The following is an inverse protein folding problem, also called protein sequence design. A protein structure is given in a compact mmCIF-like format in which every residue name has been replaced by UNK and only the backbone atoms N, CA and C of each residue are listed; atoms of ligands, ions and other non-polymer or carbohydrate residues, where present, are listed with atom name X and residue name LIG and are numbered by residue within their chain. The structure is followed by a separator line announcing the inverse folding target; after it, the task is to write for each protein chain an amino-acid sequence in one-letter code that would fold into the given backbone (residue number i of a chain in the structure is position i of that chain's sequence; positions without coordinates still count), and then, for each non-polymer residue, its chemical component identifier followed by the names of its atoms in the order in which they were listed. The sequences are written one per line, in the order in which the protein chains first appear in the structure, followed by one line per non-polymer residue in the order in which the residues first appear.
data_IF_795502372789
#
_entry.id   IF_795502372789
#
_cell.length_a   1.000
_cell.length_b   1.000
_cell.length_c   1.000
_cell.angle_alpha   90.00
_cell.angle_beta   90.00
_cell.angle_gamma   90.00
#
_symmetry.space_group_name_H-M   'P 1'
#
loop_
_entity.id
_entity.type
_entity.pdbx_description
1 polymer ?
#
# COMPACT_ATOMS: atom_id res chain seq x y z
N UNK A 1 1.30 31.78 1.62
CA UNK A 1 1.69 31.09 2.27
C UNK A 1 0.80 30.07 2.48
N UNK A 2 0.67 29.04 1.62
CA UNK A 2 -0.55 27.58 2.25
C UNK A 2 -0.34 26.82 3.36
N UNK A 3 -0.18 27.56 4.73
CA UNK A 3 0.01 26.63 6.01
C UNK A 3 -1.19 25.42 6.59
N UNK A 4 -2.20 25.06 5.45
CA UNK A 4 -2.91 24.24 5.23
C UNK A 4 -2.99 22.99 4.98
N UNK A 5 -1.71 22.88 3.77
CA UNK A 5 -1.25 21.90 3.12
C UNK A 5 -0.81 20.75 3.11
N UNK A 6 -1.18 19.48 3.15
CA UNK A 6 -0.12 18.52 3.43
C UNK A 6 1.00 18.15 3.20
N UNK A 7 1.54 18.60 2.27
CA UNK A 7 2.88 19.13 1.48
C UNK A 7 3.44 20.22 3.12
N UNK A 8 2.99 21.43 3.20
CA UNK A 8 3.38 22.22 4.37
C UNK A 8 3.64 21.02 5.82
N UNK A 9 2.49 20.70 5.91
CA UNK A 9 2.57 19.64 7.53
C UNK A 9 3.29 18.24 7.43
N UNK A 10 3.86 17.82 6.17
CA UNK A 10 4.58 16.47 6.02
C UNK A 10 5.90 17.33 6.29
N UNK A 11 6.56 18.77 5.65
CA UNK A 11 7.72 19.09 5.76
C UNK A 11 7.96 19.61 7.43
N UNK A 12 6.94 19.99 8.11
CA UNK A 12 7.28 20.93 9.07
C UNK A 12 7.68 19.15 10.12
N UNK A 13 7.02 17.68 9.78
CA UNK A 13 7.26 16.66 10.53
C UNK A 13 8.49 16.42 10.72
N UNK A 14 8.98 16.69 9.28
CA UNK A 14 10.42 16.28 9.04
C UNK A 14 11.54 16.57 9.27
N UNK A 15 11.12 18.41 9.58
CA UNK A 15 12.34 19.44 9.33
C UNK A 15 13.16 19.07 11.34
N UNK A 16 12.35 18.47 11.95
CA UNK A 16 13.28 18.14 13.24
C UNK A 16 14.52 16.98 13.06
N UNK A 17 14.35 16.35 11.97
CA UNK A 17 14.86 15.03 11.79
C UNK A 17 16.71 15.30 10.61
N UNK A 18 16.37 17.02 10.46
CA UNK A 18 17.48 17.41 10.00
C UNK A 18 18.37 17.62 10.87
N UNK A 19 17.99 18.43 12.26
CA UNK A 19 18.93 18.90 13.11
C UNK A 19 19.33 18.05 14.10
N UNK A 20 20.23 17.53 13.63
CA UNK A 20 21.15 16.74 14.61
C UNK A 20 21.53 17.17 16.03
N UNK A 21 21.93 18.62 16.23
CA UNK A 21 21.83 19.09 17.17
C UNK A 21 20.55 18.65 18.37
N UNK A 22 19.30 19.40 17.69
CA UNK A 22 18.02 18.72 18.50
C UNK A 22 17.59 17.55 18.93
N UNK A 23 17.57 16.86 17.52
CA UNK A 23 17.40 15.62 17.58
C UNK A 23 18.67 14.43 17.21
N UNK A 24 19.45 14.65 18.56
CA UNK A 24 20.64 13.44 18.40
C UNK A 24 20.70 11.76 18.10
N UNK A 25 19.32 11.74 18.41
CA UNK A 25 18.88 10.25 18.65
C UNK A 25 17.76 10.14 17.97
N UNK A 26 17.61 9.04 16.74
CA UNK A 26 15.96 8.74 15.96
C UNK A 26 15.85 7.31 16.92
N UNK A 27 14.39 7.78 17.71
CA UNK A 27 13.42 6.84 18.44
C UNK A 27 12.44 6.20 17.23
N UNK A 28 12.55 4.99 16.58
CA UNK A 28 11.93 4.24 15.58
C UNK A 28 11.22 3.42 16.39
N UNK A 29 9.65 3.51 15.70
CA UNK A 29 8.25 2.88 15.67
C UNK A 29 8.35 2.09 14.71
N UNK A 30 7.72 0.63 14.97
CA UNK A 30 7.77 -0.43 14.22
C UNK A 30 6.02 -0.21 13.34
N UNK A 31 6.40 -0.56 11.99
CA UNK A 31 5.37 -0.10 10.74
C UNK A 31 3.85 -0.88 11.33
N UNK A 32 3.72 -1.37 12.18
CA UNK A 32 2.37 -1.61 13.20
C UNK A 32 1.62 -0.24 13.80
N UNK A 33 2.58 0.27 13.68
CA UNK A 33 1.72 1.88 14.30
C UNK A 33 1.45 2.58 12.84
N UNK A 34 2.24 2.30 11.65
CA UNK A 34 2.36 3.55 10.61
C UNK A 34 2.01 3.02 9.22
N UNK A 35 1.74 2.10 9.05
CA UNK A 35 0.32 1.61 8.07
C UNK A 35 1.29 0.08 8.28
N UNK A 36 0.19 -0.93 7.71
CA UNK A 36 0.97 -2.42 7.29
C UNK A 36 1.32 -2.34 6.22
N UNK A 37 0.60 -1.97 4.94
CA UNK A 37 0.94 -1.75 3.59
C UNK A 37 1.81 -1.28 2.99
N UNK A 38 2.48 -0.25 3.56
CA UNK A 38 3.73 0.68 3.31
C UNK A 38 3.27 1.38 2.07
N UNK A 39 2.09 1.98 1.56
CA UNK A 39 1.31 2.50 0.77
C UNK A 39 1.65 4.26 1.04
N UNK A 40 1.61 4.30 2.03
CA UNK A 40 1.88 5.73 2.96
C UNK A 40 2.56 6.77 2.70
N UNK A 41 4.03 5.80 2.35
CA UNK A 41 5.39 6.53 2.09
C UNK A 41 5.48 6.95 0.50
N UNK A 42 4.67 5.82 -0.30
CA UNK A 42 4.81 6.36 -1.47
C UNK A 42 3.92 7.34 -1.61
N UNK A 43 2.78 7.71 -1.42
CA UNK A 43 1.84 8.57 -1.18
C UNK A 43 2.33 9.95 -0.68
N UNK A 44 3.38 9.82 0.01
CA UNK A 44 3.96 10.86 0.97
C UNK A 44 4.92 11.22 0.46
N UNK A 45 5.85 10.74 -0.62
CA UNK A 45 6.80 11.19 -1.45
C UNK A 45 6.68 11.94 -2.49
N UNK A 46 5.10 10.86 -3.09
CA UNK A 46 4.98 12.01 -4.28
C UNK A 46 4.22 13.28 -3.89
N UNK A 47 3.50 13.36 -2.53
CA UNK A 47 3.53 15.17 -2.30
C UNK A 47 4.82 15.86 -1.83
N UNK A 48 5.43 15.43 -1.50
CA UNK A 48 6.81 16.00 -0.93
C UNK A 48 7.46 16.37 -2.65
N UNK A 49 7.69 15.45 -3.16
CA UNK A 49 8.41 16.18 -4.78
C UNK A 49 6.91 17.03 -5.52
N UNK A 50 5.45 16.87 -5.05
CA UNK A 50 4.71 17.62 -5.59
C UNK A 50 3.67 17.42 -6.50
N UNK A 51 4.23 16.42 -7.59
CA UNK A 51 3.43 15.86 -8.32
C UNK A 51 4.22 14.29 -8.52
N UNK A 52 3.46 13.47 -9.29
CA UNK A 52 3.76 12.21 -9.44
C UNK A 52 4.42 12.56 -10.93
N UNK A 53 4.82 12.87 -11.64
CA UNK A 53 5.49 13.53 -12.70
C UNK A 53 6.99 13.57 -12.58
N UNK A 54 7.32 14.84 -11.61
CA UNK A 54 8.65 15.09 -10.93
C UNK A 54 9.47 14.23 -10.45
N UNK A 55 8.52 13.27 -9.73
CA UNK A 55 8.66 12.29 -8.60
C UNK A 55 9.56 10.71 -9.79
N UNK A 56 8.40 10.52 -10.89
CA UNK A 56 9.47 9.58 -11.44
C UNK A 56 10.49 9.74 -12.48
N UNK A 57 10.60 10.95 -12.97
CA UNK A 57 11.65 11.93 -13.35
C UNK A 57 12.76 12.26 -12.46
N UNK A 58 12.86 12.19 -11.54
CA UNK A 58 13.62 12.55 -10.21
C UNK A 58 14.27 11.18 -10.28
N UNK A 59 13.58 9.85 -10.07
CA UNK A 59 14.04 7.97 -9.95
C UNK A 59 14.42 7.87 -11.25
N UNK A 60 14.59 8.92 -12.34
CA UNK A 60 14.73 8.05 -13.52
C UNK A 60 13.66 6.64 -14.35
N UNK A 61 12.57 7.40 -14.09
CA UNK A 61 11.32 6.54 -14.33
C UNK A 61 10.75 6.98 -15.53
N UNK A 62 11.00 8.16 -16.27
CA UNK A 62 10.18 8.96 -17.50
C UNK A 62 9.43 7.86 -18.19
N UNK A 63 10.05 7.07 -18.60
CA UNK A 63 9.54 5.78 -20.04
C UNK A 63 8.67 4.80 -19.03
N UNK A 64 8.40 5.11 -18.06
CA UNK A 64 7.44 3.94 -16.91
C UNK A 64 5.98 3.74 -18.30
N UNK A 65 5.55 3.11 -18.30
CA UNK A 65 3.75 3.20 -18.73
C UNK A 65 3.16 2.10 -18.19
N UNK A 66 3.28 1.21 -17.13
CA UNK A 66 2.40 0.25 -16.49
C UNK A 66 2.96 0.16 -15.19
N UNK A 67 2.23 0.65 -13.82
CA UNK A 67 3.04 1.07 -12.79
C UNK A 67 1.85 -0.36 -11.74
N UNK A 68 2.21 -1.09 -10.84
CA UNK A 68 1.55 -2.13 -10.65
C UNK A 68 1.63 -2.29 -8.77
N UNK A 69 0.23 -1.98 -8.29
CA UNK A 69 0.60 -1.70 -6.69
C UNK A 69 -0.34 -3.26 -6.34
N UNK A 70 0.95 -4.21 -5.97
CA UNK A 70 0.95 -5.26 -5.09
C UNK A 70 0.75 -5.22 -4.03
N UNK A 71 -0.69 -4.96 -3.05
CA UNK A 71 -1.06 -4.61 -1.87
C UNK A 71 -1.35 -5.77 -0.91
N UNK A 72 -0.65 -6.28 -0.43
CA UNK A 72 -0.04 -7.55 0.34
C UNK A 72 -1.03 -7.24 1.87
N UNK A 73 -2.35 -7.64 2.23
CA UNK A 73 -2.63 -7.72 3.69
C UNK A 73 -2.62 -8.91 4.32
N UNK A 74 -1.24 -9.08 5.10
CA UNK A 74 -1.53 -10.08 6.17
C UNK A 74 -2.19 -10.33 7.04
N UNK A 75 -3.29 -9.11 7.43
CA UNK A 75 -4.03 -8.86 8.51
C UNK A 75 -4.63 -10.49 9.63
N UNK A 76 -4.35 -10.30 10.70
CA UNK A 76 -4.92 -11.25 11.16
C UNK A 76 -6.34 -11.31 12.07
N UNK A 77 -7.06 -12.05 12.16
CA UNK A 77 -8.12 -11.74 13.21
C UNK A 77 -8.26 -11.81 14.15
N UNK A 78 -8.78 -10.52 14.73
CA UNK A 78 -8.44 -10.38 16.20
C UNK A 78 -8.96 -11.19 17.26
N UNK A 79 -8.41 -11.72 18.06
CA UNK A 79 -8.59 -13.01 19.32
C UNK A 79 -9.81 -11.99 19.81
N UNK A 80 -11.25 -12.67 18.57
CA UNK A 80 -12.24 -12.53 20.06
C UNK A 80 -12.60 -13.01 21.17
N UNK A 81 -11.56 -13.59 21.91
CA UNK A 81 -12.18 -14.56 22.85
C UNK A 81 -12.06 -13.95 23.83
N UNK A 82 -11.63 -12.51 24.24
CA UNK A 82 -11.88 -11.94 25.53
C UNK A 82 -12.97 -11.16 25.51
N UNK A 83 -13.71 -10.90 24.54
CA UNK A 83 -14.97 -10.38 24.61
C UNK A 83 -16.35 -11.44 25.35
N UNK A 84 -15.54 -12.42 25.28
CA UNK A 84 -16.85 -13.57 25.59
C UNK A 84 -16.41 -13.99 27.40
N UNK A 85 -15.40 -13.41 27.68
CA UNK A 85 -15.49 -13.63 29.10
C UNK A 85 -15.30 -12.11 30.36
N UNK A 86 -15.56 -11.94 31.39
CA UNK A 86 -15.69 -10.89 32.36
C UNK A 86 -14.87 -10.56 32.82
N UNK A 87 -13.52 -11.54 32.39
CA UNK A 87 -11.89 -10.59 32.93
C UNK A 87 -11.67 -9.83 31.90
N UNK A 88 -11.02 -8.87 32.51
CA UNK A 88 -9.80 -7.76 31.78
C UNK A 88 -9.24 -8.17 31.13
N UNK A 89 -8.82 -7.79 30.02
CA UNK A 89 -8.04 -8.21 28.97
C UNK A 89 -6.62 -8.04 29.68
N UNK A 90 -5.46 -8.37 29.48
CA UNK A 90 -4.39 -7.98 29.89
C UNK A 90 -3.84 -6.79 28.80
N UNK A 91 -3.08 -5.83 29.47
CA UNK A 91 -2.51 -4.31 29.12
C UNK A 91 -2.15 -5.10 28.00
N UNK A 92 -1.04 -6.14 27.65
CA UNK A 92 -0.37 -5.85 26.09
C UNK A 92 -1.48 -6.22 25.70
N UNK A 93 -2.89 -7.21 25.59
CA UNK A 93 -3.48 -7.76 25.23
C UNK A 93 -4.97 -6.40 24.25
N UNK A 94 -5.07 -5.74 25.53
CA UNK A 94 -5.53 -4.42 25.04
C UNK A 94 -4.64 -3.28 23.56
N UNK A 95 -3.58 -3.41 24.22
CA UNK A 95 -2.73 -2.38 23.09
C UNK A 95 -2.94 -3.42 22.11
N UNK A 96 -2.61 -4.68 22.02
CA UNK A 96 -2.09 -5.10 20.99
C UNK A 96 -3.67 -5.06 19.87
N UNK A 97 -4.86 -5.42 20.13
CA UNK A 97 -6.30 -5.48 19.99
C UNK A 97 -6.61 -3.61 19.38
N UNK A 98 -5.89 -3.22 20.05
CA UNK A 98 -6.48 -0.82 19.64
C UNK A 98 -5.10 -1.21 18.56
N UNK A 99 -4.28 -1.40 18.45
CA UNK A 99 -3.28 -1.23 17.48
C UNK A 99 -3.35 -1.75 16.16
N UNK A 100 -4.22 -3.22 15.92
CA UNK A 100 -4.55 -4.36 14.99
C UNK A 100 -5.88 -3.11 14.45
N UNK A 101 -7.14 -2.69 15.18
CA UNK A 101 -8.05 -2.15 14.96
C UNK A 101 -7.68 -0.59 14.12
N UNK A 102 -6.41 -0.59 14.87
CA UNK A 102 -6.46 1.11 14.03
C UNK A 102 -5.46 0.80 12.58
N UNK A 103 -4.89 -0.36 13.00
CA UNK A 103 -3.85 -0.91 10.89
C UNK A 103 -5.19 -1.15 10.53
N UNK A 104 -6.09 -1.76 10.67
CA UNK A 104 -7.11 -2.21 9.79
C UNK A 104 -7.80 -0.80 9.06
N UNK A 105 -8.58 -0.12 10.17
CA UNK A 105 -8.63 1.22 9.32
C UNK A 105 -7.94 2.02 8.92
N UNK A 106 -6.45 2.06 9.14
CA UNK A 106 -5.54 2.97 8.40
C UNK A 106 -5.08 1.98 6.94
N UNK A 107 -5.43 1.25 7.18
CA UNK A 107 -5.38 0.59 5.72
C UNK A 107 -6.37 0.52 4.49
N UNK A 108 -7.57 0.19 4.87
CA UNK A 108 -8.59 0.83 4.55
C UNK A 108 -9.14 2.26 3.89
N UNK A 109 -8.64 3.44 4.58
CA UNK A 109 -8.16 4.41 4.05
C UNK A 109 -7.41 4.47 3.12
N UNK A 110 -5.88 4.27 3.47
CA UNK A 110 -4.44 4.26 2.71
C UNK A 110 -4.92 3.88 1.31
N UNK A 111 -5.40 2.83 0.90
CA UNK A 111 -5.96 1.97 -0.34
C UNK A 111 -6.69 2.85 -1.00
N UNK A 112 -7.93 3.62 -0.15
CA UNK A 112 -8.71 4.41 -0.54
C UNK A 112 -8.21 5.96 -1.43
N UNK A 113 -7.22 6.45 -0.31
CA UNK A 113 -6.55 7.58 -1.02
C UNK A 113 -5.30 7.13 -2.17
N UNK A 114 -4.93 6.24 -2.15
CA UNK A 114 -4.52 5.42 -3.44
C UNK A 114 -5.09 5.22 -4.38
N UNK A 115 -6.61 4.65 -4.63
CA UNK A 115 -7.52 5.23 -6.07
C UNK A 115 -8.13 6.42 -6.02
N UNK A 116 -7.64 7.02 -4.85
CA UNK A 116 -8.43 8.49 -5.46
C UNK A 116 -7.49 9.11 -6.41
N UNK A 117 -6.20 8.58 -6.16
CA UNK A 117 -4.80 9.47 -6.76
C UNK A 117 -4.07 8.78 -8.02
N UNK A 118 -5.00 7.97 -8.29
CA UNK A 118 -5.00 7.58 -9.76
C UNK A 118 -5.17 8.45 -11.17
N UNK A 119 -6.20 8.64 -10.53
CA UNK A 119 -6.53 10.37 -11.29
C UNK A 119 -5.76 11.05 -11.75
N UNK A 120 -5.21 11.59 -10.94
CA UNK A 120 -4.26 12.75 -10.75
C UNK A 120 -3.17 12.45 -11.09
N UNK A 121 -2.84 11.52 -10.75
CA UNK A 121 -1.36 10.73 -11.38
C UNK A 121 -1.33 10.88 -12.82
N UNK A 122 -2.35 10.07 -13.19
CA UNK A 122 -2.25 10.01 -14.79
C UNK A 122 -2.37 10.99 -15.41
N UNK A 123 -3.08 12.39 -14.85
CA UNK A 123 -3.29 13.41 -15.80
C UNK A 123 -1.36 14.02 -15.57
N UNK A 124 -1.22 13.98 -14.08
CA UNK A 124 0.21 14.58 -14.06
C UNK A 124 1.19 14.16 -14.93
N UNK A 125 1.27 13.01 -14.97
CA UNK A 125 2.18 11.84 -16.29
C UNK A 125 2.28 12.51 -17.06
N UNK A 126 0.85 12.08 -17.84
CA UNK A 126 0.47 12.60 -19.43
C UNK A 126 1.04 14.30 -19.50
N UNK A 127 0.37 14.98 -18.75
CA UNK A 127 1.12 16.51 -19.25
C UNK A 127 2.75 16.71 -18.92
N UNK A 128 3.13 16.60 -17.74
CA UNK A 128 4.84 16.22 -17.97
C UNK A 128 4.90 15.66 -19.20
N UNK A 129 4.97 13.92 -19.59
CA UNK A 129 5.57 13.69 -20.87
C UNK A 129 5.01 14.15 -21.82
N UNK A 130 3.95 14.51 -22.24
CA UNK A 130 3.76 14.80 -23.35
C UNK A 130 4.14 16.61 -23.85
N UNK A 131 3.82 17.37 -22.51
CA UNK A 131 4.40 18.57 -22.87
C UNK A 131 2.93 19.65 -23.60
N UNK A 132 3.75 19.55 -24.49
CA UNK A 132 2.46 21.04 -25.31
C UNK A 132 1.87 19.73 -26.57
N UNK A 133 2.36 18.75 -26.59
CA UNK A 133 1.88 17.86 -27.97
C UNK A 133 0.79 17.42 -27.67
N UNK A 134 -0.53 17.01 -28.11
CA UNK A 134 -1.93 16.00 -28.32
C UNK A 134 -1.30 15.04 -27.56
N UNK A 135 -2.61 14.64 -26.03
CA UNK A 135 -2.17 13.80 -25.57
C UNK A 135 -2.68 12.93 -26.33
N UNK A 136 -1.77 11.25 -26.45
CA UNK A 136 -2.18 10.26 -27.41
C UNK A 136 -2.52 9.20 -26.34
N UNK A 137 -2.97 8.58 -26.14
CA UNK A 137 -2.86 7.55 -25.21
C UNK A 137 -2.96 5.61 -26.23
N UNK A 138 -2.47 5.88 -27.12
CA UNK A 138 -1.98 4.42 -27.97
C UNK A 138 -0.64 4.14 -27.44
N UNK A 139 -0.84 2.45 -27.32
CA UNK A 139 0.52 2.16 -26.64
C UNK A 139 1.61 2.28 -27.50
N UNK A 140 3.10 3.11 -26.34
CA UNK A 140 3.75 3.87 -27.51
C UNK A 140 4.01 5.18 -26.97
N UNK A 141 3.14 5.91 -27.12
CA UNK A 141 2.55 7.07 -26.98
C UNK A 141 3.00 7.84 -25.49
N UNK A 142 3.01 9.68 -25.81
CA UNK A 142 3.96 10.48 -24.87
C UNK A 142 2.68 10.02 -23.61
N UNK A 143 1.25 9.46 -23.39
CA UNK A 143 0.19 9.54 -22.60
C UNK A 143 -0.16 8.37 -22.17
N UNK A 144 0.63 6.90 -22.97
CA UNK A 144 0.25 5.81 -22.11
C UNK A 144 1.27 5.69 -20.77
N UNK A 145 -0.08 5.72 -19.84
CA UNK A 145 0.57 5.68 -18.54
C UNK A 145 -0.88 4.97 -18.67
N UNK A 146 -0.88 3.22 -17.29
CA UNK A 146 -1.70 2.69 -16.94
C UNK A 146 -1.23 2.39 -15.01
N UNK A 147 -2.42 2.20 -14.42
CA UNK A 147 -2.17 2.01 -13.12
C UNK A 147 -3.11 0.78 -12.41
N UNK A 148 -2.45 -0.32 -12.36
CA UNK A 148 -3.22 -1.96 -11.52
C UNK A 148 -2.59 -1.94 -10.40
N UNK A 149 -4.11 -1.98 -9.24
CA UNK A 149 -4.07 -2.06 -8.16
C UNK A 149 -4.45 -3.79 -8.17
N UNK A 150 -3.51 -4.50 -7.32
CA UNK A 150 -3.72 -5.95 -7.12
C UNK A 150 -3.38 -5.99 -5.33
N UNK A 151 -4.62 -6.30 -5.43
CA UNK A 151 -5.01 -6.85 -3.50
C UNK A 151 -4.77 -8.12 -3.25
N UNK A 152 -4.20 -8.81 -2.38
CA UNK A 152 -3.73 -9.92 -2.02
C UNK A 152 -4.09 -9.96 -0.27
N UNK A 153 -5.39 -10.48 -0.17
CA UNK A 153 -5.94 -10.83 0.96
C UNK A 153 -6.81 -12.03 1.04
N UNK A 154 -6.52 -12.45 2.09
CA UNK A 154 -7.43 -13.89 2.32
C UNK A 154 -8.65 -14.08 2.30
N UNK A 155 -9.76 -12.79 2.40
CA UNK A 155 -10.96 -12.40 2.19
C UNK A 155 -11.55 -12.76 0.69
N UNK A 156 -10.39 -12.86 -0.22
CA UNK A 156 -10.52 -13.03 -1.47
C UNK A 156 -10.56 -15.24 -2.42
N UNK A 157 -10.19 -15.05 -0.95
CA UNK A 157 -10.31 -17.04 -1.20
C UNK A 157 -11.93 -17.34 -1.02
N UNK A 158 -12.34 -18.23 -1.96
CA UNK A 158 -13.81 -18.74 -1.49
C UNK A 158 -14.11 -19.52 -0.21
N UNK A 159 -13.68 -20.01 0.53
CA UNK A 159 -13.06 -20.94 1.67
C UNK A 159 -13.48 -20.02 2.62
N UNK A 160 -14.34 -20.13 3.51
CA UNK A 160 -14.36 -19.23 4.97
C UNK A 160 -13.89 -20.29 5.60
N UNK A 161 -13.26 -21.31 5.83
CA UNK A 161 -12.43 -22.01 6.64
C UNK A 161 -11.19 -21.87 6.28
N UNK A 162 -10.65 -21.93 5.20
CA UNK A 162 -9.35 -21.42 5.00
C UNK A 162 -8.81 -20.26 5.17
N UNK A 163 -9.82 -19.36 4.95
CA UNK A 163 -9.69 -17.90 4.98
C UNK A 163 -9.11 -18.16 6.70
N UNK A 164 -10.27 -18.65 7.76
CA UNK A 164 -9.90 -18.47 9.34
C UNK A 164 -8.45 -19.16 9.47
N UNK A 165 -8.13 -20.04 8.92
CA UNK A 165 -7.05 -20.72 8.65
C UNK A 165 -5.82 -19.58 8.99
N UNK A 166 -5.85 -19.46 7.72
CA UNK A 166 -5.09 -18.35 7.31
C UNK A 166 -4.86 -16.89 8.30
N UNK A 167 -5.65 -16.76 8.28
CA UNK A 167 -5.90 -15.16 9.73
C UNK A 167 -5.54 -15.90 10.43
N UNK A 168 -5.42 -17.07 11.19
CA UNK A 168 -5.11 -17.25 12.49
C UNK A 168 -3.38 -17.47 12.63
N UNK A 169 -2.80 -17.52 11.34
CA UNK A 169 -1.25 -18.17 11.39
C UNK A 169 -0.60 -16.93 12.54
N UNK A 170 0.47 -17.29 13.29
CA UNK A 170 1.13 -16.27 13.79
C UNK A 170 1.77 -15.45 12.67
N UNK A 171 2.04 -13.58 12.91
CA UNK A 171 3.34 -13.00 12.04
C UNK A 171 4.45 -13.20 12.78
N UNK A 172 5.29 -14.22 12.58
CA UNK A 172 5.96 -14.63 13.18
C UNK A 172 6.97 -15.20 12.25
N UNK A 173 8.19 -15.31 12.81
CA UNK A 173 9.45 -15.51 11.80
C UNK A 173 9.93 -17.07 11.50
N UNK A 174 8.74 -17.88 12.04
CA UNK A 174 9.13 -19.07 12.47
C UNK A 174 7.26 -19.80 12.07
N UNK A 175 7.31 -19.77 10.95
CA UNK A 175 5.70 -20.74 10.22
C UNK A 175 6.53 -21.82 9.52
N UNK A 176 6.08 -23.25 10.07
CA UNK A 176 6.37 -24.59 9.29
C UNK A 176 5.77 -24.49 8.07
N UNK A 177 6.69 -25.46 7.40
CA UNK A 177 7.16 -25.26 5.67
C UNK A 177 5.87 -25.71 5.61
N UNK A 178 4.67 -26.33 5.62
CA UNK A 178 3.52 -26.47 5.47
C UNK A 178 2.38 -25.31 5.30
N UNK A 179 2.98 -24.61 6.18
CA UNK A 179 1.94 -23.50 6.46
C UNK A 179 2.58 -22.33 5.14
N UNK A 180 4.01 -22.64 5.31
CA UNK A 180 4.71 -21.55 4.00
C UNK A 180 3.79 -22.03 2.52
N UNK A 181 4.08 -23.20 2.57
CA UNK A 181 3.32 -23.75 1.42
C UNK A 181 2.29 -23.30 1.51
N UNK A 182 0.87 -23.39 2.38
CA UNK A 182 -0.42 -23.17 2.23
C UNK A 182 -0.59 -21.78 1.94
N UNK A 183 0.37 -20.80 2.58
CA UNK A 183 0.73 -19.06 2.54
C UNK A 183 1.00 -19.21 0.79
N UNK A 184 1.74 -19.38 0.14
CA UNK A 184 2.05 -20.02 -1.14
C UNK A 184 0.98 -19.86 -2.48
N UNK A 185 0.39 -21.34 -1.51
CA UNK A 185 -0.81 -21.43 -2.59
C UNK A 185 -2.08 -20.55 -2.74
N UNK A 186 -2.22 -20.41 -1.06
CA UNK A 186 -3.40 -19.17 -1.00
C UNK A 186 -2.75 -17.71 -1.88
N UNK A 187 -2.22 -17.60 -2.15
CA UNK A 187 -1.57 -16.05 -2.43
C UNK A 187 -1.43 -16.30 -3.83
N UNK A 188 -1.32 -17.47 -4.90
CA UNK A 188 -0.93 -17.77 -5.50
C UNK A 188 -2.35 -17.85 -6.25
N UNK A 189 -3.32 -18.27 -5.74
CA UNK A 189 -4.85 -18.44 -6.46
C UNK A 189 -5.22 -16.89 -6.45
N UNK A 190 -5.20 -16.21 -5.10
CA UNK A 190 -5.86 -14.58 -5.01
C UNK A 190 -5.28 -14.19 -6.10
N UNK A 191 -4.04 -14.21 -6.60
CA UNK A 191 -3.80 -13.05 -7.26
C UNK A 191 -4.42 -13.88 -9.01
N UNK A 192 -4.22 -14.96 -9.54
CA UNK A 192 -4.29 -15.48 -10.51
C UNK A 192 -5.71 -14.87 -11.11
N UNK A 193 -6.97 -15.15 -9.60
CA UNK A 193 -8.35 -14.56 -10.00
C UNK A 193 -8.55 -13.55 -9.88
N UNK A 194 -7.69 -12.51 -9.51
CA UNK A 194 -7.65 -10.83 -9.80
C UNK A 194 -7.72 -10.29 -10.77
N UNK A 195 -9.01 -9.65 -10.76
CA UNK A 195 -9.41 -9.09 -12.10
C UNK A 195 -8.26 -7.92 -12.70
N UNK A 196 -7.63 -7.36 -11.63
CA UNK A 196 -6.61 -6.64 -12.21
C UNK A 196 -5.28 -6.73 -12.25
N UNK A 197 -4.79 -7.98 -11.93
CA UNK A 197 -4.08 -8.74 -12.24
C UNK A 197 -4.11 -9.75 -14.07
N UNK A 198 -5.21 -9.86 -14.00
CA UNK A 198 -5.71 -10.72 -15.20
C UNK A 198 -5.72 -9.30 -16.38
N UNK A 199 -6.35 -8.30 -16.27
CA UNK A 199 -6.55 -6.96 -16.62
C UNK A 199 -4.84 -6.57 -17.41
N UNK A 200 -3.89 -6.75 -16.58
CA UNK A 200 -2.55 -6.37 -16.65
C UNK A 200 -1.80 -7.54 -17.50
N UNK A 201 -2.29 -8.71 -17.24
CA UNK A 201 -1.74 -9.90 -18.39
C UNK A 201 -2.11 -10.08 -19.59
N UNK A 202 -3.21 -9.18 -20.20
CA UNK A 202 -3.92 -9.10 -21.35
C UNK A 202 -3.35 -7.56 -21.82
N UNK A 203 -3.15 -6.72 -21.17
CA UNK A 203 -2.25 -5.44 -21.47
C UNK A 203 -0.68 -5.83 -22.25
N UNK A 204 -0.31 -6.62 -21.30
CA UNK A 204 1.35 -6.85 -21.50
C UNK A 204 1.66 -7.66 -22.97
N UNK A 205 0.31 -8.63 -23.16
CA UNK A 205 0.19 -9.34 -24.07
C UNK A 205 0.25 -8.78 -25.56
N UNK A 206 -0.85 -7.71 -25.37
CA UNK A 206 -1.13 -6.66 -26.26
C UNK A 206 -0.02 -5.72 -26.87
N UNK A 207 1.08 -4.95 -25.71
CA UNK A 207 1.89 -4.66 -25.83
C UNK A 207 2.96 -5.01 -26.62
N UNK A 208 3.26 -6.21 -26.72
CA UNK A 208 4.68 -7.15 -27.06
C UNK A 208 4.70 -7.02 -28.73
#
# INVERSE_FOLDING_TARGET
RDTSSRRFDLANQLAPYLDRRKKPYIHLVDGGVADNLGLRAILETVILMGDLWTTLTHDHLENVRKVVFVIVNAETEVDDRWDRFERIPPFAAMVDSYSSIAISRYNVETVALLRESLGRWTDEVRTGRCGSQPISTEPGSCGDIRFYIVEVKFDALPDEAEQKVLKRLPTSFRLQPEQVDHLRDAARRIVAESRAFRELLDDLREGS
#
